data_IF_702112402245
#
_entry.id   IF_702112402245
#
_cell.length_a   1.000
_cell.length_b   1.000
_cell.length_c   1.000
_cell.angle_alpha   90.00
_cell.angle_beta   90.00
_cell.angle_gamma   90.00
#
_symmetry.space_group_name_H-M   'P 1'
#
loop_
_entity.id
_entity.type
_entity.pdbx_description
1 polymer ?
#
# COMPACT_ATOMS: atom_id res chain seq x y z
N UNK A 1 23.79 7.85 -7.46
CA UNK A 1 23.49 9.31 -7.94
C UNK A 1 22.59 9.26 -8.62
N UNK A 2 21.74 10.50 -9.09
CA UNK A 2 20.50 10.65 -9.83
C UNK A 2 21.56 11.27 -11.05
N UNK A 3 20.50 10.74 -12.53
CA UNK A 3 21.42 11.41 -13.93
C UNK A 3 19.88 11.91 -14.35
N UNK A 4 19.79 13.17 -14.71
CA UNK A 4 19.47 14.09 -15.58
C UNK A 4 18.74 13.88 -17.03
N UNK A 5 17.87 13.12 -17.31
CA UNK A 5 17.36 12.78 -18.91
C UNK A 5 16.58 13.37 -19.48
N UNK A 6 16.00 14.61 -19.07
CA UNK A 6 14.99 15.95 -19.07
C UNK A 6 15.74 16.13 -21.08
N UNK A 7 16.31 16.36 -20.95
CA UNK A 7 17.08 16.67 -22.78
C UNK A 7 16.54 15.64 -24.09
N UNK A 8 16.36 14.15 -22.99
CA UNK A 8 15.97 13.38 -24.32
C UNK A 8 14.33 12.74 -24.02
N UNK A 9 13.78 13.60 -23.18
CA UNK A 9 12.46 13.00 -22.60
C UNK A 9 11.90 13.80 -24.05
N UNK A 10 10.93 13.42 -24.63
CA UNK A 10 9.95 13.36 -25.71
C UNK A 10 8.54 13.44 -25.30
N UNK A 11 8.03 12.77 -24.68
CA UNK A 11 6.59 12.68 -24.12
C UNK A 11 6.37 11.98 -22.68
N UNK A 12 5.82 12.64 -21.67
CA UNK A 12 5.57 11.75 -20.64
C UNK A 12 3.91 11.61 -20.41
N UNK A 13 3.18 10.61 -19.98
CA UNK A 13 2.05 10.10 -19.28
C UNK A 13 2.37 9.32 -18.18
N UNK A 14 1.21 10.30 -17.37
CA UNK A 14 1.33 9.62 -15.74
C UNK A 14 0.07 9.51 -15.32
N UNK A 15 -0.45 8.30 -14.53
CA UNK A 15 -1.25 7.66 -14.26
C UNK A 15 -1.77 7.37 -12.84
N UNK A 16 -1.50 8.14 -11.82
CA UNK A 16 -1.91 7.72 -9.89
C UNK A 16 -3.04 8.17 -9.37
N UNK A 17 -3.16 7.45 -8.19
CA UNK A 17 -4.01 7.78 -7.24
C UNK A 17 -5.45 6.86 -7.57
N UNK A 18 -6.00 7.66 -6.22
CA UNK A 18 -7.45 6.86 -6.69
C UNK A 18 -8.59 7.29 -7.98
N UNK A 19 -9.45 6.59 -8.51
CA UNK A 19 -10.19 7.32 -9.21
C UNK A 19 -11.55 7.69 -8.44
N UNK A 20 -11.92 7.60 -7.31
CA UNK A 20 -13.24 7.60 -7.15
C UNK A 20 -13.37 7.50 -5.14
N UNK A 21 -14.15 7.66 -4.10
CA UNK A 21 -13.90 8.37 -3.05
C UNK A 21 -13.93 6.67 -1.99
N UNK A 22 -14.65 5.61 -3.16
CA UNK A 22 -15.17 4.30 -2.72
C UNK A 22 -13.64 3.10 -3.11
N UNK A 23 -12.55 3.49 -4.52
CA UNK A 23 -12.12 2.90 -5.07
C UNK A 23 -10.69 2.87 -4.36
N UNK A 24 -9.85 1.81 -4.38
CA UNK A 24 -8.63 1.67 -3.66
C UNK A 24 -7.36 2.73 -4.17
N UNK A 25 -6.25 2.73 -3.93
CA UNK A 25 -5.18 3.49 -4.97
C UNK A 25 -4.76 2.49 -5.47
N UNK A 26 -4.28 2.58 -6.45
CA UNK A 26 -3.80 1.22 -7.79
C UNK A 26 -2.16 1.67 -7.94
N UNK A 27 -1.15 0.76 -7.64
CA UNK A 27 0.08 1.06 -7.95
C UNK A 27 -0.03 2.39 -9.12
N UNK A 28 0.95 3.16 -8.77
CA UNK A 28 1.04 4.31 -10.22
C UNK A 28 1.80 3.96 -11.71
N UNK A 29 1.21 4.60 -12.29
CA UNK A 29 2.04 4.12 -13.62
C UNK A 29 2.10 4.98 -14.56
N UNK A 30 3.09 4.89 -15.60
CA UNK A 30 4.23 5.73 -16.49
C UNK A 30 4.35 5.91 -17.53
N UNK A 31 4.25 6.16 -18.43
CA UNK A 31 5.45 6.00 -19.89
C UNK A 31 5.83 7.41 -20.21
N UNK A 32 7.33 7.15 -20.46
CA UNK A 32 8.31 7.74 -20.95
C UNK A 32 8.90 7.23 -22.15
N UNK A 33 8.51 8.52 -23.32
CA UNK A 33 9.26 8.32 -24.29
C UNK A 33 10.26 9.12 -25.02
N UNK A 34 11.44 8.47 -24.73
CA UNK A 34 12.50 9.73 -25.35
C UNK A 34 13.51 9.48 -26.81
N UNK A 35 14.15 10.32 -26.90
CA UNK A 35 15.04 9.95 -28.45
C UNK A 35 16.41 9.52 -28.28
N UNK A 36 16.80 8.33 -28.40
CA UNK A 36 17.04 7.08 -28.31
C UNK A 36 18.12 7.49 -29.81
N UNK A 37 18.79 8.39 -30.41
CA UNK A 37 19.18 8.84 -32.07
C UNK A 37 20.50 8.51 -31.78
N UNK A 38 21.09 8.58 -30.43
CA UNK A 38 22.15 8.00 -30.22
C UNK A 38 22.58 6.46 -29.70
N UNK A 39 21.41 6.08 -29.85
CA UNK A 39 21.81 4.50 -29.48
C UNK A 39 22.27 4.28 -28.00
N UNK A 40 21.61 5.40 -26.62
CA UNK A 40 21.99 4.84 -25.39
C UNK A 40 21.21 4.47 -24.65
N UNK A 41 19.92 4.17 -24.95
CA UNK A 41 19.07 3.45 -24.41
C UNK A 41 19.12 2.21 -24.43
N UNK A 42 19.70 1.53 -25.61
CA UNK A 42 19.47 0.20 -25.91
C UNK A 42 20.35 -0.44 -24.91
N UNK A 43 19.73 -1.44 -24.54
CA UNK A 43 20.35 -2.56 -23.24
C UNK A 43 21.89 -3.25 -23.84
N UNK A 44 21.63 -3.39 -24.56
CA UNK A 44 22.97 -4.71 -25.30
C UNK A 44 24.24 -3.29 -26.12
N UNK A 45 23.69 -2.05 -26.07
CA UNK A 45 24.77 -1.10 -26.35
C UNK A 45 25.79 -1.18 -25.15
N UNK A 46 26.85 -1.57 -24.92
CA UNK A 46 27.91 -1.78 -23.77
C UNK A 46 28.60 -0.23 -24.04
N UNK A 47 28.75 0.06 -25.10
CA UNK A 47 29.52 1.44 -25.20
C UNK A 47 28.61 2.66 -25.57
N UNK A 48 27.18 2.29 -24.93
CA UNK A 48 26.14 3.68 -24.28
C UNK A 48 26.47 4.10 -23.09
N UNK A 49 26.20 5.76 -23.28
CA UNK A 49 26.37 6.60 -22.02
C UNK A 49 25.84 6.20 -20.76
N UNK A 50 24.71 5.24 -21.24
CA UNK A 50 23.96 5.11 -20.02
C UNK A 50 23.48 3.38 -19.76
N UNK A 51 24.94 2.47 -20.49
CA UNK A 51 25.07 0.70 -19.92
C UNK A 51 25.65 1.09 -18.89
N UNK A 52 25.39 0.02 -17.47
CA UNK A 52 23.78 -0.69 -17.60
C UNK A 52 22.94 -0.61 -16.91
N UNK A 53 22.87 0.76 -16.89
CA UNK A 53 21.70 1.42 -15.72
C UNK A 53 20.62 1.70 -16.42
N UNK A 54 20.36 1.60 -17.81
CA UNK A 54 18.56 1.61 -18.17
C UNK A 54 18.31 0.02 -18.56
N UNK A 55 18.20 -0.49 -16.72
CA UNK A 55 17.24 -2.02 -17.21
C UNK A 55 16.16 -1.72 -16.37
N UNK A 56 15.15 -2.83 -15.82
CA UNK A 56 14.21 -2.54 -15.22
C UNK A 56 14.79 -3.31 -13.81
N UNK A 57 13.82 -2.20 -12.87
CA UNK A 57 13.93 -2.03 -11.28
C UNK A 57 14.77 -1.59 -11.41
N UNK A 58 15.57 -0.80 -12.23
CA UNK A 58 16.05 0.82 -12.08
C UNK A 58 15.28 1.84 -11.34
N UNK A 59 15.63 2.70 -10.58
CA UNK A 59 14.88 3.75 -9.68
C UNK A 59 14.73 5.09 -10.30
N UNK A 60 13.41 5.76 -10.85
CA UNK A 60 13.11 6.62 -11.65
C UNK A 60 12.58 7.28 -10.52
N UNK A 61 12.24 8.94 -11.25
CA UNK A 61 11.64 9.74 -10.44
C UNK A 61 11.24 11.26 -11.23
N UNK A 62 10.25 11.40 -11.51
CA UNK A 62 9.84 12.69 -12.59
C UNK A 62 9.08 13.46 -11.60
N UNK A 63 9.84 15.09 -11.94
CA UNK A 63 9.60 16.13 -11.46
C UNK A 63 9.05 17.36 -12.72
N UNK A 64 8.19 18.26 -12.04
CA UNK A 64 8.00 19.56 -12.45
C UNK A 64 9.05 20.76 -11.74
N UNK A 65 9.75 21.84 -12.60
CA UNK A 65 9.76 22.72 -12.02
C UNK A 65 9.06 24.00 -12.38
N UNK A 66 8.79 24.69 -11.31
CA UNK A 66 7.88 26.10 -11.63
C UNK A 66 8.49 26.52 -10.41
N UNK A 67 8.13 27.58 -10.82
CA UNK A 67 9.15 29.13 -9.92
C UNK A 67 10.36 28.42 -9.05
N UNK A 68 11.00 28.18 -9.25
CA UNK A 68 12.61 27.31 -8.89
C UNK A 68 11.77 26.37 -8.25
N UNK A 69 10.47 25.87 -7.78
CA UNK A 69 10.44 24.52 -7.07
C UNK A 69 9.96 23.56 -7.82
N UNK A 70 11.28 22.42 -7.52
CA UNK A 70 10.89 21.08 -8.09
C UNK A 70 9.59 20.35 -7.60
N UNK A 71 8.47 19.78 -7.58
CA UNK A 71 7.99 18.94 -7.64
C UNK A 71 8.03 17.61 -8.17
N UNK A 72 7.72 16.33 -7.55
CA UNK A 72 8.07 15.41 -7.66
C UNK A 72 6.48 15.01 -7.90
N UNK A 73 6.23 14.04 -9.21
CA UNK A 73 4.70 14.03 -9.65
C UNK A 73 4.72 12.41 -9.34
N UNK A 74 5.94 11.75 -9.83
CA UNK A 74 6.13 10.08 -9.68
C UNK A 74 7.47 9.91 -9.29
N UNK A 75 7.41 8.65 -8.34
CA UNK A 75 8.52 7.78 -7.80
C UNK A 75 8.24 6.77 -8.04
N UNK A 76 9.42 5.76 -8.44
CA UNK A 76 8.98 4.30 -8.63
C UNK A 76 10.31 3.87 -9.46
N UNK A 77 10.02 2.97 -10.27
CA UNK A 77 11.11 2.04 -10.79
C UNK A 77 10.82 1.95 -12.23
N UNK A 78 11.54 1.21 -13.43
CA UNK A 78 11.56 1.50 -14.75
C UNK A 78 11.19 -0.52 -14.70
N UNK A 79 9.83 -0.33 -15.12
CA UNK A 79 9.15 -1.65 -15.62
C UNK A 79 9.59 -2.41 -16.94
N UNK A 80 9.66 -1.88 -18.02
CA UNK A 80 10.15 -1.93 -19.44
C UNK A 80 11.29 -1.24 -20.21
N UNK A 81 11.96 -1.40 -20.77
CA UNK A 81 12.74 -0.37 -21.99
C UNK A 81 12.68 -1.20 -23.09
N UNK A 82 11.67 -0.35 -24.15
CA UNK A 82 11.31 -1.01 -25.11
C UNK A 82 12.03 -0.31 -26.65
N UNK A 83 12.72 -0.85 -27.27
CA UNK A 83 13.06 0.50 -28.66
C UNK A 83 12.05 0.09 -29.44
N UNK A 84 11.62 0.73 -30.10
CA UNK A 84 10.76 1.66 -30.72
C UNK A 84 11.11 2.89 -31.94
N UNK A 85 10.68 3.32 -32.76
CA UNK A 85 10.20 3.41 -33.56
C UNK A 85 9.37 4.83 -34.61
N UNK A 86 9.62 5.86 -34.72
CA UNK A 86 8.82 6.53 -34.90
C UNK A 86 8.40 6.37 -36.53
N UNK A 87 6.41 6.33 -36.41
CA UNK A 87 6.00 5.34 -37.93
C UNK A 87 5.98 6.71 -38.36
N UNK A 88 6.36 6.82 -39.58
CA UNK A 88 6.20 8.02 -40.34
C UNK A 88 4.81 9.26 -40.28
N UNK A 89 4.40 10.54 -40.16
CA UNK A 89 3.77 11.21 -40.37
C UNK A 89 4.00 12.49 -40.65
N UNK A 90 5.54 12.74 -39.56
CA UNK A 90 6.02 13.99 -39.68
C UNK A 90 7.86 13.41 -39.45
N UNK A 91 8.76 13.57 -40.81
CA UNK A 91 10.18 13.88 -40.36
C UNK A 91 10.86 12.75 -39.45
N UNK A 92 10.99 11.57 -40.75
CA UNK A 92 12.34 10.66 -40.78
C UNK A 92 11.87 9.44 -39.68
N UNK A 93 12.81 8.26 -39.88
CA UNK A 93 12.96 6.99 -38.54
C UNK A 93 13.42 7.69 -37.39
N UNK A 94 13.01 8.27 -36.27
CA UNK A 94 13.73 8.63 -35.61
C UNK A 94 13.87 7.11 -34.46
N UNK A 95 14.96 6.85 -34.07
CA UNK A 95 14.55 5.37 -33.00
C UNK A 95 14.49 6.41 -31.68
N UNK A 96 13.45 5.95 -31.37
CA UNK A 96 13.11 6.15 -29.82
C UNK A 96 13.12 4.80 -28.92
N UNK A 97 12.79 4.97 -27.25
CA UNK A 97 12.85 4.43 -26.38
C UNK A 97 11.39 4.56 -25.71
N UNK A 98 10.95 3.28 -25.31
CA UNK A 98 9.63 3.85 -24.17
C UNK A 98 10.29 3.02 -22.96
N UNK A 99 9.99 3.98 -21.90
CA UNK A 99 10.48 3.09 -20.94
C UNK A 99 9.03 3.21 -20.28
N UNK A 100 8.34 1.77 -19.65
CA UNK A 100 7.33 1.72 -18.93
C UNK A 100 7.87 1.95 -17.46
N UNK A 101 7.21 2.87 -16.88
CA UNK A 101 7.20 3.04 -15.00
C UNK A 101 5.92 2.58 -14.71
N UNK A 102 6.59 1.72 -13.33
CA UNK A 102 5.44 1.67 -12.34
C UNK A 102 6.15 2.14 -11.18
N UNK A 103 4.94 2.30 -9.96
CA UNK A 103 5.63 3.18 -8.24
C UNK A 103 5.91 1.49 -7.93
N UNK A 104 6.50 1.68 -6.72
CA UNK A 104 7.26 0.54 -5.83
C UNK A 104 5.77 0.04 -5.30
N UNK A 105 4.13 0.46 -5.17
CA UNK A 105 3.19 -0.37 -4.72
C UNK A 105 3.15 -1.87 -5.64
N UNK A 106 3.30 -1.54 -6.42
CA UNK A 106 3.46 -3.46 -7.73
C UNK A 106 4.51 -4.12 -6.41
N UNK A 107 5.16 -4.05 -6.02
CA UNK A 107 6.08 -4.55 -5.41
C UNK A 107 5.04 -5.78 -4.31
N UNK A 108 4.53 -4.69 -3.89
CA UNK A 108 3.75 -5.04 -2.27
C UNK A 108 3.07 -6.76 -2.78
N UNK A 109 2.73 -6.98 -4.03
CA UNK A 109 2.15 -7.32 -4.29
C UNK A 109 2.83 -8.73 -5.04
N UNK A 110 3.77 -8.43 -5.22
CA UNK A 110 4.42 -9.90 -5.20
C UNK A 110 5.14 -10.48 -4.07
N UNK A 111 4.75 -9.85 -2.87
CA UNK A 111 5.08 -11.01 -1.91
C UNK A 111 3.95 -11.03 -0.60
N UNK A 112 4.00 -12.13 -0.47
CA UNK A 112 3.26 -13.01 0.55
C UNK A 112 3.83 -12.25 2.43
N UNK A 113 2.88 -12.08 2.96
CA UNK A 113 2.80 -12.64 4.28
C UNK A 113 2.74 -13.52 4.23
N UNK A 114 3.84 -14.57 5.14
CA UNK A 114 4.25 -16.34 4.79
C UNK A 114 3.86 -16.33 6.86
N UNK A 115 3.23 -17.56 6.45
CA UNK A 115 2.89 -18.72 7.91
C UNK A 115 4.19 -18.93 8.10
N UNK A 116 5.32 -18.56 7.78
CA UNK A 116 6.41 -19.16 9.06
C UNK A 116 6.21 -19.04 10.09
N UNK A 117 4.90 -19.58 10.37
CA UNK A 117 4.60 -19.26 12.30
C UNK A 117 4.17 -20.51 12.89
N UNK A 118 5.98 -20.76 13.23
CA UNK A 118 5.62 -21.99 13.89
C UNK A 118 5.20 -21.92 15.51
N UNK A 119 4.45 -22.88 15.73
CA UNK A 119 4.07 -22.74 16.94
C UNK A 119 5.81 -23.08 17.58
N UNK A 120 5.86 -22.70 19.43
CA UNK A 120 6.78 -22.53 20.45
C UNK A 120 6.86 -24.20 20.78
N UNK A 121 7.50 -24.99 20.41
CA UNK A 121 7.32 -26.23 20.99
C UNK A 121 8.21 -26.63 22.72
N UNK A 122 8.48 -25.62 23.03
CA UNK A 122 9.21 -25.45 24.74
C UNK A 122 8.30 -23.90 25.34
N UNK A 123 8.14 -23.68 26.74
CA UNK A 123 8.48 -22.53 26.95
C UNK A 123 9.99 -21.74 26.96
N UNK A 124 10.22 -20.51 26.54
CA UNK A 124 10.62 -19.80 26.58
C UNK A 124 10.65 -18.49 28.07
N UNK A 125 11.67 -18.61 28.88
CA UNK A 125 11.71 -17.41 29.94
C UNK A 125 12.43 -16.54 29.63
N UNK A 126 12.19 -15.58 30.50
CA UNK A 126 12.68 -13.52 30.86
C UNK A 126 14.44 -14.15 30.71
N UNK A 127 14.86 -13.36 30.23
CA UNK A 127 16.61 -13.37 29.87
C UNK A 127 16.95 -14.67 29.04
N UNK A 128 16.18 -15.58 28.40
CA UNK A 128 16.89 -16.06 27.86
C UNK A 128 17.07 -15.76 25.83
N UNK A 129 17.90 -16.24 25.39
CA UNK A 129 17.61 -15.86 23.97
C UNK A 129 17.44 -16.61 22.83
N UNK A 130 16.61 -17.79 23.61
CA UNK A 130 16.36 -18.90 22.52
C UNK A 130 14.83 -19.58 22.58
N UNK A 131 14.29 -19.53 21.65
CA UNK A 131 12.95 -19.58 21.47
C UNK A 131 12.73 -21.22 20.96
N UNK A 132 12.51 -22.56 21.27
CA UNK A 132 12.16 -23.74 20.23
C UNK A 132 10.71 -23.56 19.51
N UNK A 133 11.06 -24.00 18.52
CA UNK A 133 9.76 -23.93 17.25
C UNK A 133 9.46 -25.48 16.66
N UNK A 134 8.19 -25.94 16.09
CA UNK A 134 7.99 -26.99 15.74
C UNK A 134 8.70 -26.90 14.48
N UNK A 135 8.95 -25.76 13.34
CA UNK A 135 9.18 -25.70 11.92
C UNK A 135 9.96 -23.90 12.05
N UNK A 136 11.19 -24.32 11.18
CA UNK A 136 11.90 -23.00 10.34
C UNK A 136 11.69 -22.92 9.15
N UNK A 137 10.98 -24.13 8.19
CA UNK A 137 10.49 -23.52 6.84
C UNK A 137 10.14 -21.67 6.79
N UNK A 138 10.69 -21.19 6.08
CA UNK A 138 10.87 -20.02 5.51
C UNK A 138 10.83 -19.15 6.20
N UNK A 139 12.01 -19.45 7.47
CA UNK A 139 12.42 -18.45 8.57
C UNK A 139 13.83 -18.52 8.12
N UNK A 140 14.03 -17.20 8.37
CA UNK A 140 15.71 -16.74 7.74
C UNK A 140 16.12 -16.53 8.97
N UNK A 141 17.82 -15.81 9.09
CA UNK A 141 18.81 -15.49 9.56
C UNK A 141 18.38 -13.88 9.56
N UNK A 142 18.44 -12.70 10.43
CA UNK A 142 18.07 -11.62 10.16
C UNK A 142 16.35 -11.36 10.08
N UNK A 143 15.49 -12.09 10.12
CA UNK A 143 13.96 -11.98 10.12
C UNK A 143 13.83 -11.01 11.76
N UNK A 144 12.84 -10.26 11.73
CA UNK A 144 12.43 -9.68 12.79
C UNK A 144 11.09 -10.54 12.57
N UNK A 145 10.96 -11.16 13.76
CA UNK A 145 9.47 -11.89 14.36
C UNK A 145 9.55 -11.43 15.58
N UNK A 146 8.05 -11.90 16.10
CA UNK A 146 7.29 -11.62 17.08
C UNK A 146 7.04 -12.68 17.97
N UNK A 147 7.50 -12.68 19.21
CA UNK A 147 7.23 -14.10 20.21
C UNK A 147 5.38 -13.48 20.92
N UNK A 148 4.43 -14.51 20.85
CA UNK A 148 3.42 -14.15 21.18
C UNK A 148 2.98 -15.39 22.57
N UNK A 149 2.33 -14.49 23.29
CA UNK A 149 1.88 -15.55 24.47
C UNK A 149 0.06 -14.49 24.74
N UNK A 150 -0.68 -15.15 25.47
CA UNK A 150 -2.17 -14.36 25.45
C UNK A 150 -2.07 -13.88 26.49
N UNK A 151 -0.81 -13.07 27.27
CA UNK A 151 -0.67 -11.79 28.22
C UNK A 151 0.25 -10.67 27.48
N UNK A 152 1.20 -11.10 26.83
CA UNK A 152 2.49 -10.55 26.25
C UNK A 152 2.91 -10.67 24.94
N UNK A 153 3.62 -9.68 24.38
CA UNK A 153 4.35 -9.50 22.84
C UNK A 153 5.73 -9.32 22.58
N UNK A 154 6.63 -10.05 22.27
CA UNK A 154 8.03 -9.09 22.06
C UNK A 154 8.69 -9.39 20.84
N UNK A 155 9.24 -8.25 20.06
CA UNK A 155 9.71 -8.43 18.69
C UNK A 155 11.23 -8.76 18.86
N UNK A 156 11.53 -9.53 18.44
CA UNK A 156 13.12 -10.00 18.11
C UNK A 156 13.62 -10.53 17.02
N UNK A 157 15.06 -10.86 16.46
CA UNK A 157 15.47 -10.72 14.95
C UNK A 157 16.36 -11.95 15.42
N UNK A 158 16.29 -12.57 14.47
CA UNK A 158 16.33 -14.80 14.60
C UNK A 158 18.56 -13.93 14.31
N UNK A 159 19.04 -14.44 15.06
CA UNK A 159 20.59 -14.63 15.35
C UNK A 159 21.03 -15.53 14.41
N UNK A 160 20.11 -16.94 14.83
CA UNK A 160 20.71 -18.04 14.23
C UNK A 160 19.79 -19.05 14.01
N UNK A 161 19.44 -20.00 13.14
CA UNK A 161 18.47 -21.54 13.02
C UNK A 161 19.53 -22.80 13.26
N UNK A 162 18.98 -23.26 14.83
CA UNK A 162 19.40 -24.42 14.78
C UNK A 162 18.44 -25.84 14.29
N UNK A 163 19.05 -26.73 13.20
CA UNK A 163 17.91 -27.75 12.93
C UNK A 163 18.53 -28.58 13.99
N UNK A 164 17.49 -29.18 14.92
CA UNK A 164 17.45 -30.72 15.35
C UNK A 164 16.49 -31.71 15.26
N UNK A 165 16.98 -32.93 15.14
CA UNK A 165 15.91 -34.36 14.90
C UNK A 165 14.95 -33.68 16.09
N UNK A 166 13.71 -33.65 16.13
CA UNK A 166 12.31 -32.66 16.57
C UNK A 166 11.84 -31.66 17.84
N UNK A 167 13.23 -30.93 17.53
CA UNK A 167 12.93 -29.29 17.85
C UNK A 167 13.87 -28.34 17.13
N UNK A 168 13.02 -27.43 16.57
CA UNK A 168 14.00 -26.47 15.81
C UNK A 168 14.49 -25.13 16.75
N UNK A 169 15.40 -24.75 17.01
CA UNK A 169 15.58 -23.49 17.79
C UNK A 169 15.88 -22.16 16.74
N UNK A 170 15.73 -21.27 17.39
CA UNK A 170 15.79 -20.29 16.92
C UNK A 170 16.44 -19.09 18.29
N UNK A 171 17.82 -18.43 17.73
CA UNK A 171 18.89 -17.42 18.80
C UNK A 171 18.21 -15.99 18.12
N UNK A 172 17.60 -15.70 19.49
CA UNK A 172 17.19 -14.10 19.11
C UNK A 172 18.62 -13.29 19.13
N UNK A 173 18.47 -11.78 18.68
CA UNK A 173 20.18 -11.18 19.21
C UNK A 173 19.64 -10.72 20.36
N UNK A 174 18.76 -10.38 21.11
CA UNK A 174 18.59 -9.86 22.53
C UNK A 174 17.86 -11.13 23.23
N UNK A 175 17.97 -10.67 24.63
CA UNK A 175 17.06 -11.52 25.50
C UNK A 175 15.86 -11.57 25.61
N UNK A 176 14.93 -12.36 25.51
CA UNK A 176 13.70 -12.15 25.96
C UNK A 176 13.41 -11.54 27.12
N UNK A 177 12.71 -10.21 26.82
CA UNK A 177 11.86 -9.65 27.95
C UNK A 177 11.03 -10.15 28.65
N UNK A 178 10.38 -11.13 27.96
CA UNK A 178 9.10 -11.94 28.77
C UNK A 178 8.75 -13.38 28.84
N UNK A 179 8.27 -13.68 29.88
CA UNK A 179 8.33 -15.33 29.56
C UNK A 179 7.02 -15.98 28.77
N UNK A 180 7.37 -16.89 27.77
CA UNK A 180 6.26 -17.74 27.28
C UNK A 180 6.21 -19.05 27.49
N UNK A 181 5.00 -19.52 27.20
CA UNK A 181 4.21 -20.75 27.50
C UNK A 181 3.36 -21.28 26.21
N UNK A 182 3.58 -22.85 25.95
CA UNK A 182 3.47 -23.40 25.10
C UNK A 182 2.00 -23.58 25.19
N UNK A 183 1.58 -23.36 26.21
CA UNK A 183 0.15 -24.44 26.97
C UNK A 183 -1.11 -23.34 25.89
N UNK A 184 -1.20 -22.12 26.13
CA UNK A 184 -2.28 -21.44 25.69
C UNK A 184 -2.34 -21.07 24.25
N UNK A 185 -1.63 -20.41 23.60
CA UNK A 185 -1.38 -20.18 21.82
C UNK A 185 0.01 -19.91 21.46
N UNK A 186 1.31 -20.02 22.03
CA UNK A 186 2.63 -19.95 21.92
C UNK A 186 3.11 -20.19 20.58
N UNK A 187 3.20 -18.86 20.29
CA UNK A 187 3.77 -18.99 18.61
C UNK A 187 4.72 -17.71 18.28
N UNK A 188 5.84 -17.89 17.08
CA UNK A 188 6.51 -17.04 16.56
C UNK A 188 6.38 -15.96 15.88
N UNK A 189 4.86 -15.99 15.21
CA UNK A 189 5.00 -15.15 14.14
C UNK A 189 2.88 -15.20 14.23
N UNK A 190 2.41 -14.60 15.46
CA UNK A 190 0.65 -14.29 15.04
C UNK A 190 0.68 -12.68 15.13
N UNK A 191 -0.03 -12.10 14.07
CA UNK A 191 -0.16 -10.91 14.35
C UNK A 191 -1.80 -10.49 15.36
N UNK A 192 -1.11 -9.44 16.24
CA UNK A 192 -2.26 -9.79 17.38
C UNK A 192 -3.67 -8.87 16.94
N UNK A 193 -4.49 -8.61 18.04
CA UNK A 193 -5.17 -7.35 17.63
C UNK A 193 -4.64 -6.15 17.77
N UNK A 194 -4.32 -5.09 16.95
CA UNK A 194 -3.89 -3.67 17.28
C UNK A 194 -4.27 -2.61 16.14
N UNK A 195 -4.07 -1.46 16.45
CA UNK A 195 -4.36 -0.65 15.21
C UNK A 195 -4.23 -1.01 13.83
N UNK A 196 -4.78 -0.65 13.18
CA UNK A 196 -4.69 -0.20 12.20
C UNK A 196 -3.48 -0.42 11.63
N UNK A 197 -2.72 0.88 11.37
CA UNK A 197 -1.39 1.59 10.84
C UNK A 197 -0.18 0.48 12.02
N UNK A 198 -0.48 0.23 13.11
CA UNK A 198 0.91 -1.08 13.85
C UNK A 198 0.63 -2.23 12.99
N UNK A 199 -0.62 -2.49 12.91
CA UNK A 199 -0.50 -3.24 11.56
C UNK A 199 -0.39 -3.46 10.07
N UNK A 200 -0.11 -2.05 9.34
CA UNK A 200 0.53 -1.87 8.25
C UNK A 200 2.08 -1.94 8.51
N UNK A 201 2.66 -1.28 9.44
CA UNK A 201 4.03 -1.39 9.87
C UNK A 201 4.62 -2.45 10.26
N UNK A 202 3.46 -3.53 10.48
CA UNK A 202 4.18 -4.82 10.86
C UNK A 202 4.25 -5.87 9.36
N UNK A 203 3.43 -5.87 8.61
CA UNK A 203 3.32 -5.66 7.56
C UNK A 203 4.65 -4.97 6.55
N UNK A 204 5.37 -3.71 6.90
CA UNK A 204 6.04 -3.90 5.93
C UNK A 204 7.55 -4.17 6.48
N UNK A 205 7.52 -4.47 7.78
CA UNK A 205 8.79 -5.12 8.45
C UNK A 205 8.86 -6.69 7.95
N UNK A 206 8.08 -7.12 7.98
CA UNK A 206 7.76 -8.79 7.53
C UNK A 206 8.68 -9.03 5.78
N UNK A 207 8.07 -7.70 5.18
CA UNK A 207 8.57 -7.03 3.84
C UNK A 207 9.94 -6.80 3.76
N UNK A 208 10.90 -6.98 5.05
CA UNK A 208 11.69 -5.77 5.20
C UNK A 208 11.69 -4.50 4.40
N UNK A 209 10.77 -4.62 4.10
CA UNK A 209 10.48 -2.53 3.95
C UNK A 209 10.92 -1.51 4.63
N UNK A 210 12.14 -0.59 4.16
CA UNK A 210 13.10 0.64 5.34
C UNK A 210 11.86 1.23 6.37
N UNK A 211 12.02 1.40 7.12
CA UNK A 211 11.16 2.34 8.05
C UNK A 211 11.34 3.98 7.83
N UNK A 212 12.57 3.96 7.52
CA UNK A 212 13.38 4.99 6.56
C UNK A 212 12.39 5.89 5.33
N UNK A 213 11.75 4.73 4.62
CA UNK A 213 10.42 4.73 3.90
C UNK A 213 9.55 4.44 4.00
N UNK A 214 8.86 4.95 4.89
CA UNK A 214 7.46 4.37 5.16
C UNK A 214 6.71 5.73 6.44
N UNK A 215 5.87 6.35 5.69
CA UNK A 215 4.63 7.40 6.85
C UNK A 215 3.50 6.61 6.73
N UNK A 216 3.50 5.90 8.12
CA UNK A 216 2.23 5.17 8.39
C UNK A 216 1.28 5.75 9.72
N UNK A 217 0.26 6.48 9.68
CA UNK A 217 -0.13 6.97 10.81
C UNK A 217 -0.61 5.76 11.89
N UNK A 218 -1.33 5.75 12.80
CA UNK A 218 -1.27 4.75 13.94
C UNK A 218 -2.41 4.12 13.76
N UNK A 219 -3.72 4.71 12.97
CA UNK A 219 -4.61 3.90 12.75
C UNK A 219 -5.75 4.67 14.01
N UNK A 220 -7.06 4.25 13.67
CA UNK A 220 -8.00 4.51 14.48
C UNK A 220 -9.04 3.00 14.98
N UNK A 221 -8.87 2.46 13.52
CA UNK A 221 -9.81 1.16 14.25
C UNK A 221 -9.00 0.15 14.54
N UNK A 222 -9.41 -0.48 15.52
CA UNK A 222 -8.94 -1.83 15.82
C UNK A 222 -9.09 -3.27 14.98
N UNK A 223 -7.56 -3.66 14.48
CA UNK A 223 -8.17 -4.92 13.41
C UNK A 223 -7.87 -6.18 14.46
N UNK A 224 -8.24 -6.94 13.71
CA UNK A 224 -8.31 -9.06 14.24
C UNK A 224 -7.27 -9.02 14.46
N UNK A 225 -6.83 -10.18 15.14
CA UNK A 225 -6.20 -10.69 15.33
C UNK A 225 -5.90 -11.62 13.73
N UNK A 226 -4.81 -11.92 13.31
CA UNK A 226 -4.65 -12.66 12.00
C UNK A 226 -2.86 -13.68 12.00
N UNK A 227 -3.92 -14.35 11.38
CA UNK A 227 -2.38 -15.64 11.33
C UNK A 227 -2.70 -15.78 10.02
N UNK A 228 -1.73 -15.21 8.96
CA UNK A 228 -1.57 -16.21 7.82
C UNK A 228 -1.65 -17.66 7.64
N UNK A 229 -2.03 -18.27 6.93
CA UNK A 229 -2.58 -19.39 6.13
C UNK A 229 -1.22 -19.80 5.56
N UNK A 230 -0.89 -21.28 5.53
CA UNK A 230 0.23 -22.06 4.83
C UNK A 230 0.77 -21.44 3.50
N UNK A 231 -0.02 -21.04 2.86
CA UNK A 231 0.01 -20.54 1.08
C UNK A 231 0.39 -19.33 1.42
N UNK A 232 0.56 -18.38 2.49
CA UNK A 232 0.67 -17.06 2.28
C UNK A 232 -0.90 -16.27 2.23
N UNK A 233 -0.49 -15.09 2.59
CA UNK A 233 -1.21 -13.84 1.99
C UNK A 233 -0.76 -12.90 1.65
N UNK A 234 -1.55 -12.38 0.84
CA UNK A 234 -0.51 -11.36 -0.40
C UNK A 234 -0.92 -10.24 0.66
N UNK A 235 0.37 -9.66 0.64
CA UNK A 235 0.30 -8.67 0.93
C UNK A 235 -0.23 -7.41 0.94
N UNK A 236 0.30 -7.06 -0.27
CA UNK A 236 -0.85 -6.18 -0.50
C UNK A 236 -2.15 -5.89 -0.86
N UNK A 237 -2.83 -6.92 -0.67
CA UNK A 237 -4.49 -7.49 -0.62
C UNK A 237 -4.31 -7.38 1.05
N UNK A 238 -3.50 -7.65 1.82
CA UNK A 238 -3.99 -7.75 3.12
C UNK A 238 -3.16 -6.23 3.25
N UNK A 239 -2.75 -5.31 3.25
CA UNK A 239 -2.97 -3.79 3.72
C UNK A 239 -3.77 -3.11 3.04
N UNK A 240 -4.33 -3.69 1.81
CA UNK A 240 -5.75 -2.99 1.32
C UNK A 240 -6.91 -3.33 2.24
N UNK A 241 -7.28 -4.73 2.59
CA UNK A 241 -8.10 -5.30 3.72
C UNK A 241 -8.21 -4.37 4.94
N UNK A 242 -6.93 -3.69 5.47
CA UNK A 242 -6.86 -2.70 6.71
C UNK A 242 -6.98 -1.58 6.07
N UNK A 243 -6.85 -1.19 5.17
CA UNK A 243 -7.08 0.39 4.75
C UNK A 243 -8.65 0.07 4.21
N UNK A 244 -9.12 -0.69 4.46
CA UNK A 244 -10.76 -0.42 4.19
C UNK A 244 -11.82 -0.60 5.12
N UNK A 245 -11.31 -0.94 5.94
CA UNK A 245 -12.22 -1.25 7.35
C UNK A 245 -11.53 -0.03 8.04
N UNK A 246 -10.46 0.94 7.53
CA UNK A 246 -10.04 1.75 8.49
C UNK A 246 -10.80 3.14 7.57
N UNK A 247 -11.48 2.72 6.10
CA UNK A 247 -11.58 4.37 4.93
C UNK A 247 -10.29 5.26 5.14
N UNK A 248 -9.04 4.32 5.37
CA UNK A 248 -8.07 5.20 5.06
C UNK A 248 -7.80 5.18 3.64
N UNK A 249 -6.23 5.51 2.97
CA UNK A 249 -5.60 6.39 2.19
C UNK A 249 -4.48 5.08 2.64
N UNK A 250 -3.78 3.78 1.17
CA UNK A 250 -2.75 3.23 1.17
C UNK A 250 -2.31 3.95 0.33
N UNK A 251 -0.82 4.79 -0.29
CA UNK A 251 -0.12 4.70 -1.53
C UNK A 251 1.38 5.13 -1.42
N UNK A 252 1.90 5.21 -3.14
CA UNK A 252 3.39 5.55 -2.78
C UNK A 252 3.40 7.15 -3.11
N UNK A 253 3.98 8.13 -1.75
CA UNK A 253 4.09 9.63 -1.90
C UNK A 253 5.56 9.35 -3.49
N UNK A 254 4.45 10.47 -4.44
CA UNK A 254 5.36 10.81 -5.35
C UNK A 254 7.08 11.73 -4.99
N UNK A 255 6.73 12.34 -3.53
CA UNK A 255 7.67 13.53 -3.60
C UNK A 255 8.93 12.83 -2.94
N UNK A 256 9.15 11.60 -2.66
CA UNK A 256 9.82 10.88 -1.90
C UNK A 256 9.78 9.34 -1.88
N UNK A 257 8.72 8.86 -2.63
CA UNK A 257 8.44 7.35 -2.71
C UNK A 257 8.35 6.39 -1.26
N UNK A 258 7.92 7.56 -0.58
CA UNK A 258 7.38 6.63 0.96
C UNK A 258 6.02 6.00 0.52
N UNK A 259 6.11 4.54 1.05
CA UNK A 259 5.14 4.03 1.38
C UNK A 259 4.27 4.79 2.72
N UNK A 260 2.88 5.48 2.19
CA UNK A 260 1.89 6.20 3.11
C UNK A 260 0.61 5.05 3.47
N UNK A 261 0.17 5.46 4.73
CA UNK A 261 -0.84 4.80 5.28
C UNK A 261 -1.42 6.46 6.01
N UNK A 262 -2.65 6.35 5.71
CA UNK A 262 -3.17 8.18 6.54
C UNK A 262 -4.46 7.15 6.85
N UNK A 263 -4.62 7.55 7.89
CA UNK A 263 -6.24 7.09 8.73
C UNK A 263 -7.32 7.60 7.95
N UNK A 264 -8.47 7.32 8.55
CA UNK A 264 -9.59 7.58 8.47
C UNK A 264 -10.06 8.99 8.65
N UNK A 265 -9.47 9.78 9.28
CA UNK A 265 -9.15 11.30 9.93
C UNK A 265 -8.17 12.41 9.54
N UNK A 266 -7.14 11.71 8.68
CA UNK A 266 -6.15 12.55 8.15
C UNK A 266 -6.40 13.91 7.42
N UNK A 267 -7.80 13.41 6.37
CA UNK A 267 -8.24 15.03 5.98
C UNK A 267 -9.18 16.06 6.82
N UNK A 268 -9.25 15.52 8.16
CA UNK A 268 -10.00 15.94 8.97
C UNK A 268 -8.70 17.02 9.77
N UNK A 269 -7.63 16.87 9.65
CA UNK A 269 -6.74 17.77 10.43
C UNK A 269 -5.91 17.89 9.91
N UNK A 270 -5.13 18.96 9.97
CA UNK A 270 -3.96 19.84 9.50
C UNK A 270 -3.20 18.73 9.02
N UNK A 271 -1.94 18.82 7.94
CA UNK A 271 -2.16 19.96 7.10
C UNK A 271 -3.74 20.06 5.98
N UNK A 272 -4.19 18.60 6.05
CA UNK A 272 -4.62 18.14 4.62
C UNK A 272 -6.23 18.62 5.18
N UNK A 273 -6.69 19.87 6.32
CA UNK A 273 -8.12 20.20 6.70
C UNK A 273 -8.55 21.45 6.07
N UNK A 274 -7.20 21.97 4.97
CA UNK A 274 -7.28 23.22 4.19
C UNK A 274 -6.97 22.84 2.93
N UNK A 275 -7.29 23.75 2.08
CA UNK A 275 -7.17 23.57 0.49
C UNK A 275 -5.23 23.56 0.19
N UNK A 276 -4.81 22.65 0.03
CA UNK A 276 -3.37 21.96 -0.32
C UNK A 276 -3.34 22.63 -2.14
N UNK A 277 -4.10 22.60 -2.76
CA UNK A 277 -3.93 24.34 -4.13
C UNK A 277 -5.16 24.91 -4.47
N UNK A 278 -5.52 25.80 -5.39
CA UNK A 278 -6.48 26.43 -5.65
C UNK A 278 -6.19 26.53 -6.93
N UNK A 279 -7.68 25.77 -7.70
CA UNK A 279 -7.15 26.05 -9.31
C UNK A 279 -8.13 27.15 -9.75
N UNK A 280 -7.79 27.94 -11.11
CA UNK A 280 -8.97 28.60 -11.28
C UNK A 280 -8.94 29.01 -12.47
N UNK A 281 -9.69 29.96 -13.27
CA UNK A 281 -10.48 30.11 -14.61
C UNK A 281 -10.14 31.68 -14.84
N UNK A 282 -9.12 32.22 -14.17
CA UNK A 282 -9.10 33.61 -14.29
C UNK A 282 -7.66 34.37 -14.37
N UNK A 283 -6.65 33.39 -14.82
CA UNK A 283 -5.85 33.56 -15.68
C UNK A 283 -4.12 33.55 -14.29
N UNK A 284 -4.89 33.76 -13.37
CA UNK A 284 -3.95 33.70 -12.12
C UNK A 284 -3.31 32.69 -11.25
N UNK A 285 -3.40 31.77 -11.48
CA UNK A 285 -2.56 30.32 -10.72
C UNK A 285 -2.87 29.03 -11.62
N UNK A 286 -3.45 27.66 -11.01
CA UNK A 286 -3.62 26.49 -11.49
C UNK A 286 -4.40 26.40 -12.53
N UNK A 287 -4.20 26.33 -13.63
CA UNK A 287 -5.38 26.87 -14.70
C UNK A 287 -6.55 25.79 -15.19
N UNK A 288 -8.07 25.89 -14.57
CA UNK A 288 -8.76 24.77 -15.45
C UNK A 288 -9.55 25.31 -16.63
N UNK A 289 -9.63 24.47 -17.31
CA UNK A 289 -10.44 25.14 -19.14
C UNK A 289 -12.24 25.02 -18.55
N UNK A 290 -12.68 23.96 -17.95
CA UNK A 290 -13.77 23.26 -17.91
C UNK A 290 -14.22 22.05 -16.29
N UNK A 291 -14.58 22.17 -15.39
CA UNK A 291 -14.83 20.91 -14.91
C UNK A 291 -16.10 20.09 -15.77
N UNK A 292 -15.74 18.69 -16.05
CA UNK A 292 -16.62 17.46 -16.49
C UNK A 292 -17.72 17.67 -14.72
N UNK A 293 -18.91 17.60 -15.13
CA UNK A 293 -19.72 16.99 -14.08
C UNK A 293 -20.70 15.92 -14.26
N UNK A 294 -20.94 15.38 -13.06
CA UNK A 294 -21.55 14.02 -12.69
C UNK A 294 -22.47 14.31 -12.13
N UNK A 295 -23.99 13.92 -12.13
CA UNK A 295 -25.02 13.43 -11.59
C UNK A 295 -25.08 12.44 -11.97
N UNK A 296 -25.07 10.86 -11.21
CA UNK A 296 -25.19 9.81 -11.54
C UNK A 296 -25.85 8.87 -10.37
N UNK A 297 -26.38 8.31 -10.35
CA UNK A 297 -26.82 6.62 -9.00
C UNK A 297 -25.27 5.72 -9.00
N UNK A 298 -24.52 6.23 -9.97
CA UNK A 298 -23.64 5.07 -9.36
C UNK A 298 -23.47 4.79 -8.23
N UNK A 299 -22.91 5.73 -7.14
CA UNK A 299 -22.23 5.98 -5.73
C UNK A 299 -23.40 6.26 -4.84
N UNK A 300 -25.19 5.71 -4.94
CA UNK A 300 -26.00 5.55 -4.06
C UNK A 300 -26.51 4.76 -3.49
N UNK A 301 -26.51 4.92 -1.93
CA UNK A 301 -26.44 3.43 -1.30
C UNK A 301 -27.06 3.60 0.03
N UNK A 302 -28.09 2.88 0.55
CA UNK A 302 -29.00 3.23 1.13
C UNK A 302 -29.13 2.07 2.44
N UNK A 303 -27.93 1.50 2.27
CA UNK A 303 -28.21 0.36 2.80
C UNK A 303 -26.51 -0.45 3.08
N UNK A 304 -26.39 -0.88 4.31
CA UNK A 304 -24.71 -0.95 4.60
C UNK A 304 -24.81 -2.66 5.32
N UNK A 305 -24.31 -3.44 4.55
CA UNK A 305 -23.57 -4.65 5.29
C UNK A 305 -22.53 -5.32 5.22
N UNK A 306 -22.35 -5.33 6.55
CA UNK A 306 -20.36 -5.58 7.12
C UNK A 306 -20.47 -7.08 7.36
N UNK A 307 -19.96 -7.88 7.37
CA UNK A 307 -19.50 -8.81 8.01
C UNK A 307 -18.12 -9.43 8.17
N UNK A 308 -17.98 -10.48 9.12
CA UNK A 308 -16.03 -10.42 9.58
C UNK A 308 -15.88 -11.43 10.81
N UNK A 309 -14.74 -11.74 10.65
CA UNK A 309 -14.42 -13.73 11.20
C UNK A 309 -14.89 -12.91 13.01
N UNK A 310 -14.83 -11.92 13.24
CA UNK A 310 -14.43 -11.04 15.01
C UNK A 310 -15.50 -10.55 15.45
N UNK A 311 -16.41 -10.22 14.38
CA UNK A 311 -17.99 -9.29 14.27
C UNK A 311 -19.23 -10.35 13.94
N UNK A 312 -20.62 -9.88 14.79
CA UNK A 312 -21.61 -10.70 13.78
C UNK A 312 -21.51 -9.81 12.48
N UNK A 313 -22.81 -10.42 12.11
CA UNK A 313 -23.32 -9.73 10.45
C UNK A 313 -24.41 -8.43 11.09
N UNK A 314 -23.65 -7.41 10.21
CA UNK A 314 -24.19 -5.94 10.59
C UNK A 314 -24.92 -5.56 9.36
N UNK A 315 -25.88 -4.97 9.78
CA UNK A 315 -26.88 -4.65 8.38
C UNK A 315 -27.71 -3.04 9.22
N UNK A 316 -27.07 -2.19 8.41
CA UNK A 316 -27.49 -0.44 8.61
C UNK A 316 -28.65 -0.19 7.51
N UNK A 317 -29.67 0.09 7.19
CA UNK A 317 -30.54 0.37 6.22
C UNK A 317 -31.61 1.77 6.50
N UNK A 318 -31.55 2.56 5.30
CA UNK A 318 -32.27 3.33 5.28
C UNK A 318 -33.92 3.25 4.59
N UNK A 319 -35.12 3.32 5.82
CA UNK A 319 -36.17 2.48 5.09
C UNK A 319 -36.51 3.56 4.67
N UNK A 320 -36.45 4.72 4.60
CA UNK A 320 -37.26 6.05 3.56
C UNK A 320 -36.60 5.57 2.63
N UNK A 321 -34.98 6.06 2.40
CA UNK A 321 -34.47 6.12 0.66
C UNK A 321 -34.82 4.53 0.47
N UNK A 322 -34.91 3.51 0.88
CA UNK A 322 -34.58 2.06 0.28
C UNK A 322 -36.36 2.04 0.01
N UNK A 323 -37.35 2.20 0.79
CA UNK A 323 -38.40 2.59 0.12
C UNK A 323 -39.09 3.54 -1.32
N UNK A 324 -38.16 4.47 -1.27
CA UNK A 324 -38.11 5.73 -2.75
C UNK A 324 -37.03 5.15 -3.55
N UNK A 325 -36.01 4.32 -3.27
CA UNK A 325 -35.03 4.27 -4.38
C UNK A 325 -34.78 2.72 -4.92
N UNK A 326 -35.42 2.16 -4.15
CA UNK A 326 -35.20 0.38 -4.17
C UNK A 326 -34.04 0.04 -2.93
N UNK A 327 -33.78 -1.45 -2.89
CA UNK A 327 -32.83 -1.57 -1.99
C UNK A 327 -31.23 -1.61 -2.75
N UNK A 328 -30.51 -0.30 -1.97
CA UNK A 328 -29.18 -0.61 -2.75
C UNK A 328 -28.01 -0.94 -1.55
N UNK A 329 -27.34 -1.45 -1.55
CA UNK A 329 -26.37 -3.03 -0.62
C UNK A 329 -25.09 -2.61 -0.62
N UNK A 330 -24.29 -1.40 0.17
CA UNK A 330 -22.72 -1.85 0.20
C UNK A 330 -22.47 -2.71 0.83
N UNK A 331 -21.58 -3.84 0.75
CA UNK A 331 -21.12 -5.12 1.05
C UNK A 331 -19.84 -4.84 1.62
N UNK A 332 -19.36 -5.25 2.65
CA UNK A 332 -17.98 -5.87 3.02
C UNK A 332 -18.10 -7.10 3.46
N UNK A 333 -17.31 -7.92 3.07
CA UNK A 333 -17.11 -9.57 3.42
C UNK A 333 -16.15 -9.37 4.17
N UNK A 334 -15.94 -10.43 5.01
CA UNK A 334 -14.57 -10.96 5.65
C UNK A 334 -13.92 -9.35 6.30
N UNK A 335 -14.51 -8.51 7.02
CA UNK A 335 -14.03 -7.39 7.75
C UNK A 335 -13.16 -7.58 8.65
N UNK A 336 -12.11 -6.75 8.78
CA UNK A 336 -11.09 -6.86 9.62
C UNK A 336 -11.05 -6.42 11.30
N UNK A 337 -12.34 -5.88 11.43
CA UNK A 337 -12.73 -5.36 12.47
C UNK A 337 -12.27 -6.23 13.81
N UNK A 338 -11.52 -5.93 14.90
CA UNK A 338 -11.83 -6.36 16.07
C UNK A 338 -13.23 -6.29 17.05
N UNK A 339 -13.94 -5.18 17.25
CA UNK A 339 -14.53 -4.54 17.60
C UNK A 339 -16.07 -4.18 16.86
N UNK A 340 -17.22 -4.52 17.11
CA UNK A 340 -18.66 -4.60 16.77
C UNK A 340 -19.06 -3.14 16.39
N UNK A 341 -18.40 -2.41 17.36
CA UNK A 341 -18.87 -0.91 17.71
C UNK A 341 -17.94 0.00 16.34
N UNK A 342 -16.49 -0.38 16.32
CA UNK A 342 -16.03 0.40 14.83
C UNK A 342 -17.04 -0.31 13.45
N UNK A 343 -17.28 -1.43 13.66
CA UNK A 343 -17.70 -2.26 12.28
C UNK A 343 -18.97 -1.32 12.25
N UNK A 344 -20.45 -0.94 13.49
CA UNK A 344 -21.42 -0.60 13.36
C UNK A 344 -21.33 1.02 12.70
N UNK A 345 -20.04 1.96 13.51
CA UNK A 345 -19.93 2.83 13.29
C UNK A 345 -19.78 3.72 11.76
N UNK A 346 -18.56 2.65 10.95
CA UNK A 346 -18.18 2.43 9.20
C UNK A 346 -19.73 1.92 8.72
N UNK A 347 -20.67 1.46 9.19
CA UNK A 347 -21.81 0.96 8.61
C UNK A 347 -22.59 2.35 8.04
N UNK A 348 -23.23 3.02 9.70
CA UNK A 348 -23.74 4.22 9.69
C UNK A 348 -23.13 5.71 8.74
N UNK A 349 -22.12 5.88 8.74
CA UNK A 349 -21.34 6.59 8.11
C UNK A 349 -21.28 6.43 6.81
N UNK A 350 -21.57 5.14 6.26
CA UNK A 350 -21.54 4.62 4.64
C UNK A 350 -22.79 5.19 4.02
N UNK A 351 -23.80 4.92 4.90
CA UNK A 351 -25.37 4.87 4.28
C UNK A 351 -25.71 7.07 4.59
N UNK A 352 -25.40 7.40 5.61
CA UNK A 352 -25.64 8.82 5.56
C UNK A 352 -24.69 9.74 4.44
N UNK A 353 -23.73 9.34 4.21
CA UNK A 353 -22.75 10.10 3.69
C UNK A 353 -22.80 9.58 1.81
N UNK A 354 -23.58 8.48 1.59
CA UNK A 354 -24.21 8.16 0.07
C UNK A 354 -25.37 7.77 -0.01
N UNK A 355 -26.32 8.34 0.96
CA UNK A 355 -27.85 7.95 0.95
C UNK A 355 -28.56 8.85 -0.24
N UNK A 356 -27.90 9.85 -0.43
CA UNK A 356 -28.47 11.19 -2.00
C UNK A 356 -27.59 11.13 -3.12
N UNK A 357 -28.27 10.97 -3.84
CA UNK A 357 -26.95 11.08 -5.04
C UNK A 357 -26.64 13.16 -4.92
N UNK A 358 -25.15 13.18 -5.25
CA UNK A 358 -25.05 14.71 -5.15
C UNK A 358 -24.22 14.78 -6.69
N UNK A 359 -24.21 15.95 -6.80
CA UNK A 359 -23.40 16.69 -8.06
C UNK A 359 -21.73 16.28 -7.76
N UNK A 360 -21.01 15.99 -8.59
CA UNK A 360 -19.35 15.68 -8.53
C UNK A 360 -18.95 16.32 -9.77
N UNK A 361 -17.58 16.57 -9.65
CA UNK A 361 -16.52 16.78 -10.60
C UNK A 361 -15.92 15.23 -10.58
N UNK A 362 -16.48 14.74 -12.22
CA UNK A 362 -15.56 13.73 -12.93
C UNK A 362 -14.18 14.08 -13.12
N UNK A 363 -14.08 14.85 -13.97
CA UNK A 363 -12.44 15.20 -14.48
C UNK A 363 -12.20 17.10 -14.71
N UNK A 364 -11.02 17.37 -14.16
CA UNK A 364 -10.42 18.45 -14.66
C UNK A 364 -9.52 18.52 -15.69
N UNK A 365 -9.78 19.14 -16.48
CA UNK A 365 -9.27 19.52 -18.01
C UNK A 365 -8.18 20.91 -17.45
N UNK A 366 -7.18 20.62 -17.31
CA UNK A 366 -5.81 21.50 -16.83
C UNK A 366 -5.08 21.25 -18.08
#
# INVERSE_FOLDING_TARGET
TWTDLTTYAKSLALKRGRKHVLGRVEAGEGVIVVDNASGNFWRGNTAGAWYPNVKPLTLVRVGHNYNDITRYLFWGVIESVEPDWEVPGEAGFGPKATLGLIDMFKAFARFDILDANPALTADSNVGQKVVDVASATRLYIGQSIRVYDDGSSEINEIANITLGVGIIRLTMVNNLANSYTVGNNGAVKKFPAVLSGTRINDVLRELRWPAALSDVDAGQVLVNAFSPPEAGTNSLEHMQSIRDVEDGLLFMRAADGFCVFQDGIARAVQPLSVSQLTFNDDDSDSKYVHPALMDDETFTYNEARISGPSIPNITIRDTVAAAAQGPRAWTMDSALYALESDALMRAWIHVQRFVTSILRVESLLC
#
